data_IF_899340174900
#
_entry.id   IF_899340174900
#
_cell.length_a   1.000
_cell.length_b   1.000
_cell.length_c   1.000
_cell.angle_alpha   90.00
_cell.angle_beta   90.00
_cell.angle_gamma   90.00
#
_symmetry.space_group_name_H-M   'P 1'
#
loop_
_entity.id
_entity.type
_entity.pdbx_description
1 polymer ?
#
# COMPACT_ATOMS: atom_id res chain seq x y z
N UNK A 1 -68.95 -38.68 43.76
CA UNK A 1 -68.22 -37.74 43.64
C UNK A 1 -66.77 -37.44 43.13
N UNK A 2 -66.28 -37.43 41.71
CA UNK A 2 -64.85 -38.07 41.35
C UNK A 2 -64.16 -36.58 41.08
N UNK A 3 -62.77 -36.63 41.34
CA UNK A 3 -61.77 -35.58 41.83
C UNK A 3 -60.99 -36.21 41.06
N UNK A 4 -60.46 -35.76 39.65
CA UNK A 4 -59.31 -36.26 38.80
C UNK A 4 -58.37 -35.20 39.16
N UNK A 5 -57.47 -35.38 40.07
CA UNK A 5 -56.26 -35.15 40.17
C UNK A 5 -55.53 -34.38 39.03
N UNK A 6 -55.57 -33.13 38.76
CA UNK A 6 -54.40 -32.62 37.28
C UNK A 6 -53.52 -32.82 37.73
N UNK A 7 -52.16 -33.53 37.06
CA UNK A 7 -50.66 -33.70 36.90
C UNK A 7 -50.45 -32.52 36.30
N UNK A 8 -49.66 -32.00 36.58
CA UNK A 8 -49.08 -30.67 35.86
C UNK A 8 -47.78 -31.49 35.14
N UNK A 9 -47.60 -31.90 33.92
CA UNK A 9 -46.95 -32.37 33.12
C UNK A 9 -45.85 -31.36 32.45
N UNK A 10 -44.74 -30.58 33.93
CA UNK A 10 -44.19 -29.63 33.51
C UNK A 10 -43.00 -30.61 32.54
N UNK A 11 -42.56 -30.04 31.37
CA UNK A 11 -42.10 -30.92 30.29
C UNK A 11 -40.60 -30.04 30.61
N UNK A 12 -39.69 -31.00 31.25
CA UNK A 12 -38.38 -31.26 31.30
C UNK A 12 -37.67 -31.25 30.06
N UNK A 13 -37.17 -30.12 29.70
CA UNK A 13 -36.34 -30.08 28.60
C UNK A 13 -35.33 -30.82 28.62
N UNK A 14 -34.90 -31.72 27.98
CA UNK A 14 -33.79 -32.77 28.10
C UNK A 14 -32.32 -31.97 28.59
N UNK A 15 -31.48 -32.21 29.57
CA UNK A 15 -30.35 -31.36 29.38
C UNK A 15 -29.33 -31.65 28.41
N UNK A 16 -29.43 -32.89 27.43
CA UNK A 16 -28.79 -32.77 26.18
C UNK A 16 -29.09 -31.21 25.09
N UNK A 17 -30.62 -31.26 25.18
CA UNK A 17 -31.08 -30.03 24.46
C UNK A 17 -30.38 -28.70 24.65
N UNK A 18 -30.07 -28.50 26.31
CA UNK A 18 -29.54 -27.38 26.81
C UNK A 18 -27.63 -27.28 26.26
N UNK A 19 -26.79 -28.74 26.38
CA UNK A 19 -25.91 -28.64 26.05
C UNK A 19 -25.66 -28.75 24.58
N UNK A 20 -26.53 -29.11 23.91
CA UNK A 20 -26.34 -28.72 22.10
C UNK A 20 -26.52 -27.26 21.94
N UNK A 21 -27.46 -26.82 22.37
CA UNK A 21 -27.63 -25.63 22.23
C UNK A 21 -26.27 -23.99 22.84
N UNK A 22 -25.77 -24.97 24.11
CA UNK A 22 -24.67 -24.37 24.11
C UNK A 22 -23.76 -23.99 23.11
N UNK A 23 -23.25 -25.29 22.44
CA UNK A 23 -22.08 -25.83 21.71
C UNK A 23 -22.22 -25.12 20.57
N UNK A 24 -23.68 -24.82 20.24
CA UNK A 24 -23.89 -24.17 18.86
C UNK A 24 -23.93 -22.79 19.11
N UNK A 25 -24.70 -22.37 20.56
CA UNK A 25 -24.10 -20.42 20.52
C UNK A 25 -22.80 -20.53 21.01
N UNK A 26 -21.83 -21.07 21.01
CA UNK A 26 -20.36 -21.37 21.55
C UNK A 26 -19.31 -21.38 20.06
N UNK A 27 -19.89 -22.17 19.45
CA UNK A 27 -19.56 -22.52 18.39
C UNK A 27 -19.63 -21.07 16.96
N UNK A 28 -21.11 -20.32 16.97
CA UNK A 28 -21.40 -19.53 16.51
C UNK A 28 -20.62 -18.27 16.64
N UNK A 29 -20.57 -17.82 18.68
CA UNK A 29 -19.50 -16.85 19.17
C UNK A 29 -18.27 -16.87 18.68
N UNK A 30 -17.70 -17.73 18.65
CA UNK A 30 -16.69 -18.01 18.29
C UNK A 30 -15.92 -17.93 17.11
N UNK A 31 -16.81 -18.16 16.36
CA UNK A 31 -16.70 -17.72 14.89
C UNK A 31 -17.04 -16.24 14.38
N UNK A 32 -18.10 -15.80 14.99
CA UNK A 32 -18.40 -14.28 14.90
C UNK A 32 -17.04 -13.34 15.49
N UNK A 33 -16.60 -14.08 16.90
CA UNK A 33 -15.38 -13.29 17.43
C UNK A 33 -14.10 -13.73 16.54
N UNK A 34 -14.21 -14.68 15.80
CA UNK A 34 -12.78 -14.97 14.73
C UNK A 34 -13.10 -14.22 13.18
N UNK A 35 -13.81 -13.94 12.98
CA UNK A 35 -14.30 -13.23 12.19
C UNK A 35 -14.44 -11.37 12.18
N UNK A 36 -14.82 -11.49 13.27
CA UNK A 36 -14.55 -9.87 13.90
C UNK A 36 -13.47 -8.78 13.61
N UNK A 37 -13.46 -7.71 13.04
CA UNK A 37 -12.30 -6.85 13.31
C UNK A 37 -11.12 -6.90 14.53
N UNK A 38 -11.94 -7.30 15.65
CA UNK A 38 -10.77 -7.35 16.20
C UNK A 38 -10.27 -8.68 16.77
N UNK A 39 -10.87 -9.57 15.97
CA UNK A 39 -10.76 -11.08 16.31
C UNK A 39 -9.20 -11.76 15.47
N UNK A 40 -9.11 -12.80 15.97
CA UNK A 40 -7.51 -13.25 15.65
C UNK A 40 -7.24 -14.01 14.55
N UNK A 41 -8.58 -13.81 13.94
CA UNK A 41 -8.75 -14.52 12.08
C UNK A 41 -7.89 -13.83 11.23
N UNK A 42 -7.66 -13.77 10.02
CA UNK A 42 -7.03 -13.03 8.98
C UNK A 42 -8.23 -14.07 7.98
N UNK A 43 -9.28 -13.06 7.66
CA UNK A 43 -10.35 -13.73 7.03
C UNK A 43 -9.67 -12.60 5.41
N UNK A 44 -10.63 -13.69 3.79
CA UNK A 44 -10.09 -12.22 2.91
C UNK A 44 -10.79 -10.95 2.67
N UNK A 45 -11.98 -10.77 3.53
CA UNK A 45 -12.64 -9.61 4.43
C UNK A 45 -11.65 -8.47 4.38
N UNK A 46 -10.95 -9.04 5.59
CA UNK A 46 -10.08 -8.36 6.40
C UNK A 46 -9.04 -8.06 5.62
N UNK A 47 -8.06 -8.73 4.98
CA UNK A 47 -7.23 -8.79 4.05
C UNK A 47 -7.44 -7.76 2.97
N UNK A 48 -8.12 -8.34 2.26
CA UNK A 48 -8.97 -6.97 1.21
C UNK A 48 -9.30 -5.19 2.07
N UNK A 49 -9.62 -5.56 3.16
CA UNK A 49 -9.90 -4.06 3.40
C UNK A 49 -8.75 -3.58 3.95
N UNK A 50 -7.63 -4.13 4.51
CA UNK A 50 -6.18 -3.55 5.34
C UNK A 50 -5.69 -2.95 3.75
N UNK A 51 -5.46 -3.63 2.68
CA UNK A 51 -5.04 -3.67 1.27
C UNK A 51 -5.41 -2.08 0.89
N UNK A 52 -7.08 -2.08 0.45
CA UNK A 52 -7.54 -1.01 0.26
C UNK A 52 -7.42 0.11 1.08
N UNK A 53 -7.50 0.28 2.69
CA UNK A 53 -6.88 1.41 3.66
C UNK A 53 -5.63 1.77 3.23
N UNK A 54 -4.51 0.70 2.95
CA UNK A 54 -3.19 0.78 2.94
C UNK A 54 -2.56 1.24 1.93
N UNK A 55 -3.18 0.88 0.67
CA UNK A 55 -2.41 1.38 -0.24
C UNK A 55 -3.17 2.74 -0.87
N UNK A 56 -3.99 3.28 -0.21
CA UNK A 56 -4.51 4.87 -0.44
C UNK A 56 -3.33 5.52 -0.12
N UNK A 57 -2.49 5.20 0.82
CA UNK A 57 -1.27 6.09 1.22
C UNK A 57 -0.36 5.75 -0.12
N UNK A 58 0.66 6.36 -0.71
CA UNK A 58 1.48 5.99 -1.67
C UNK A 58 2.52 5.34 -1.34
N UNK A 59 3.33 5.38 0.46
CA UNK A 59 4.12 5.05 0.98
C UNK A 59 3.97 2.88 0.94
N UNK A 60 2.74 2.77 0.89
CA UNK A 60 2.24 1.46 0.58
C UNK A 60 1.90 0.47 -0.72
N UNK A 61 1.91 1.77 -1.79
CA UNK A 61 1.54 1.35 -3.31
C UNK A 61 2.74 0.72 -3.88
N UNK A 62 2.22 -0.75 -4.72
CA UNK A 62 2.96 -1.50 -5.12
C UNK A 62 3.90 -0.77 -6.36
N UNK A 63 5.09 -1.27 -6.23
CA UNK A 63 6.63 -0.68 -7.19
C UNK A 63 6.37 0.35 -8.22
N UNK A 64 5.18 -1.13 -8.97
CA UNK A 64 5.15 -0.97 -10.40
C UNK A 64 3.65 0.48 -10.16
N UNK A 65 3.37 0.32 -9.18
CA UNK A 65 2.29 1.87 -9.40
C UNK A 65 3.06 2.70 -9.05
N UNK A 66 4.41 3.39 -8.97
CA UNK A 66 4.95 4.36 -8.88
C UNK A 66 6.17 4.55 -9.72
N UNK A 67 6.47 6.11 -10.00
CA UNK A 67 7.38 6.57 -10.97
C UNK A 67 8.49 6.99 -9.99
N UNK A 68 10.01 7.01 -10.35
CA UNK A 68 10.95 7.55 -9.03
C UNK A 68 11.47 8.85 -10.16
N UNK A 69 12.04 9.77 -9.32
CA UNK A 69 13.33 10.85 -9.58
C UNK A 69 14.32 10.11 -8.95
N UNK A 70 15.29 9.46 -9.63
CA UNK A 70 16.69 8.77 -9.07
C UNK A 70 17.36 9.67 -9.09
N UNK A 71 18.14 9.99 -7.40
CA UNK A 71 19.02 11.22 -7.69
C UNK A 71 18.81 11.86 -6.92
N UNK A 72 17.39 11.92 -6.50
CA UNK A 72 17.06 13.38 -6.02
C UNK A 72 16.77 13.02 -4.33
N UNK A 73 17.29 14.01 -3.31
CA UNK A 73 16.63 13.68 -1.65
C UNK A 73 15.06 14.08 -1.53
N UNK A 74 14.39 13.65 -0.60
CA UNK A 74 13.20 14.65 -0.35
C UNK A 74 13.26 15.73 -0.16
N UNK A 75 11.88 15.65 -1.00
CA UNK A 75 12.10 17.22 -1.50
C UNK A 75 11.27 18.00 -0.14
N UNK A 76 11.09 19.39 -0.50
CA UNK A 76 12.31 20.20 -0.92
C UNK A 76 13.78 19.84 -1.61
N UNK A 77 14.15 19.95 -2.80
CA UNK A 77 15.69 19.92 -2.89
C UNK A 77 16.39 20.70 -3.77
N UNK A 78 17.50 21.15 -3.74
CA UNK A 78 18.31 21.39 -5.02
C UNK A 78 19.10 20.02 -5.16
N UNK A 79 19.25 20.16 -6.74
CA UNK A 79 19.45 18.84 -7.36
C UNK A 79 20.28 19.43 -8.72
N UNK A 80 21.61 18.72 -8.79
CA UNK A 80 22.07 19.26 -10.26
C UNK A 80 21.10 19.45 -11.83
N UNK A 81 20.90 20.33 -12.30
CA UNK A 81 20.25 20.36 -13.70
C UNK A 81 20.29 18.74 -14.34
N UNK A 82 21.42 18.66 -14.49
CA UNK A 82 22.39 17.75 -15.55
C UNK A 82 21.50 16.13 -15.23
N UNK A 83 20.91 16.00 -13.60
CA UNK A 83 20.24 15.05 -13.53
C UNK A 83 19.03 14.96 -13.75
N UNK A 84 18.18 15.85 -13.70
CA UNK A 84 16.92 16.08 -14.05
C UNK A 84 16.48 15.63 -15.60
N UNK A 85 18.10 16.71 -16.01
CA UNK A 85 17.84 16.16 -17.65
C UNK A 85 17.67 15.02 -17.94
N UNK A 86 18.94 14.21 -17.22
CA UNK A 86 18.76 12.58 -17.72
C UNK A 86 17.53 12.35 -17.75
N UNK A 87 16.50 12.12 -16.89
CA UNK A 87 15.37 11.54 -16.59
C UNK A 87 14.58 12.83 -17.03
N UNK A 88 14.65 13.62 -18.20
CA UNK A 88 13.36 14.81 -18.48
C UNK A 88 12.33 14.12 -18.73
N UNK A 89 11.83 12.70 -19.54
CA UNK A 89 10.28 12.31 -19.57
C UNK A 89 9.65 12.10 -18.40
N UNK A 90 10.42 11.79 -16.95
CA UNK A 90 9.48 11.75 -16.03
C UNK A 90 9.42 13.19 -15.25
N UNK A 91 10.58 13.79 -14.94
CA UNK A 91 10.59 15.44 -14.81
C UNK A 91 9.33 16.43 -15.41
N UNK A 92 9.43 16.54 -17.05
CA UNK A 92 8.79 16.94 -17.18
C UNK A 92 7.24 16.47 -17.41
N UNK A 93 7.09 15.26 -17.34
CA UNK A 93 5.91 15.08 -16.92
C UNK A 93 5.43 14.96 -15.98
N UNK A 94 5.73 15.22 -14.59
CA UNK A 94 5.24 15.67 -13.46
C UNK A 94 5.40 16.98 -13.60
N UNK A 95 5.82 17.92 -14.12
CA UNK A 95 5.74 19.68 -14.09
C UNK A 95 4.15 19.86 -15.55
N UNK A 96 4.57 19.18 -16.22
CA UNK A 96 3.10 19.59 -16.90
C UNK A 96 1.80 18.94 -16.11
N UNK A 97 1.46 18.15 -15.21
CA UNK A 97 0.58 17.70 -14.52
C UNK A 97 0.38 18.46 -13.26
N UNK A 98 1.39 19.83 -13.01
CA UNK A 98 1.53 20.35 -12.02
C UNK A 98 1.95 19.37 -10.42
N UNK A 99 2.28 18.44 -10.21
CA UNK A 99 2.56 17.78 -9.35
C UNK A 99 3.96 18.18 -8.31
N UNK A 100 4.69 18.55 -9.32
CA UNK A 100 6.40 19.39 -9.03
C UNK A 100 6.28 20.44 -9.74
N UNK A 101 6.77 21.49 -9.06
CA UNK A 101 7.83 22.20 -10.06
C UNK A 101 9.44 22.39 -9.90
N UNK A 102 9.78 22.68 -10.77
CA UNK A 102 11.37 22.97 -10.76
C UNK A 102 11.71 24.16 -11.22
N UNK A 103 12.60 24.75 -10.67
CA UNK A 103 13.22 26.47 -10.87
C UNK A 103 14.78 25.96 -10.76
N UNK A 104 15.59 26.93 -11.83
CA UNK A 104 17.02 27.16 -12.04
C UNK A 104 17.45 27.51 -10.95
N UNK A 105 18.25 27.50 -10.04
CA UNK A 105 18.61 28.47 -8.31
C UNK A 105 20.10 28.73 -8.75
N UNK A 106 21.00 29.47 -8.22
CA UNK A 106 22.26 29.63 -7.90
C UNK A 106 23.33 28.11 -7.71
N UNK A 107 23.82 27.69 -8.46
CA UNK A 107 24.78 26.22 -8.00
C UNK A 107 25.48 27.00 -6.17
N UNK A 108 25.72 28.05 -6.11
CA UNK A 108 26.65 28.25 -5.06
C UNK A 108 25.55 27.56 -3.80
N UNK A 109 24.32 27.22 -3.74
CA UNK A 109 23.21 26.72 -2.75
C UNK A 109 22.65 28.05 -1.98
N UNK A 110 22.86 29.37 -2.19
CA UNK A 110 22.12 30.62 -1.37
C UNK A 110 20.46 30.63 -1.76
N UNK A 111 19.95 29.57 -2.51
CA UNK A 111 18.71 29.37 -3.22
C UNK A 111 18.10 30.64 -4.11
N UNK A 112 19.32 31.32 -4.55
CA UNK A 112 19.16 32.67 -5.15
C UNK A 112 18.87 32.38 -6.77
N UNK A 113 18.61 33.04 -7.72
CA UNK A 113 18.58 32.83 -9.11
C UNK A 113 19.89 32.85 -9.55
N UNK A 114 20.28 32.25 -10.51
CA UNK A 114 21.73 31.71 -11.16
C UNK A 114 22.19 32.78 -11.46
N UNK A 115 23.88 32.70 -10.98
CA UNK A 115 24.76 34.37 -11.82
C UNK A 115 24.70 33.54 -12.91
N UNK A 116 25.32 34.94 -13.91
CA UNK A 116 25.69 34.73 -15.18
C UNK A 116 27.03 34.35 -15.68
N UNK A 117 27.77 33.83 -14.97
CA UNK A 117 28.95 33.70 -15.05
C UNK A 117 29.46 31.77 -14.51
N UNK A 118 28.31 31.69 -13.74
CA UNK A 118 28.26 30.05 -13.58
C UNK A 118 28.43 28.66 -14.45
N UNK A 119 29.38 28.17 -13.94
CA UNK A 119 29.91 26.80 -14.85
C UNK A 119 27.98 26.28 -15.08
N UNK A 120 28.31 25.76 -16.50
CA UNK A 120 26.74 24.86 -16.52
C UNK A 120 27.32 23.62 -16.11
N UNK A 121 28.00 22.70 -15.74
CA UNK A 121 28.18 21.82 -14.94
C UNK A 121 27.62 22.09 -13.75
N UNK A 122 27.95 22.89 -13.18
CA UNK A 122 27.51 23.04 -11.65
C UNK A 122 26.00 23.59 -11.68
N UNK A 123 25.27 23.69 -12.49
CA UNK A 123 24.38 24.28 -12.83
C UNK A 123 22.76 23.76 -11.68
N UNK A 124 22.45 24.20 -10.92
CA UNK A 124 21.65 23.51 -10.00
C UNK A 124 20.16 23.92 -10.46
N UNK A 125 19.33 23.07 -10.01
CA UNK A 125 17.85 23.37 -9.67
C UNK A 125 16.93 22.84 -8.90
N UNK A 126 15.88 23.87 -8.27
CA UNK A 126 15.19 23.16 -6.72
C UNK A 126 13.65 22.59 -7.70
N UNK A 127 14.05 21.84 -7.06
CA UNK A 127 12.61 20.71 -7.09
C UNK A 127 11.80 20.70 -5.57
N UNK A 128 10.16 21.01 -5.86
CA UNK A 128 9.49 21.15 -4.99
C UNK A 128 8.34 20.27 -5.38
N UNK A 129 7.37 20.10 -4.16
CA UNK A 129 6.62 19.55 -4.18
C UNK A 129 5.41 20.57 -4.49
N UNK A 130 4.21 19.97 -5.55
CA UNK A 130 3.08 21.43 -5.43
C UNK A 130 1.88 20.87 -4.45
N UNK A 131 1.15 21.34 -4.27
CA UNK A 131 -0.23 20.83 -3.47
C UNK A 131 -0.69 19.87 -4.05
N UNK A 132 -1.10 19.70 -5.19
CA UNK A 132 -1.64 18.99 -6.30
C UNK A 132 -0.39 17.39 -5.74
N UNK A 133 0.55 17.83 -5.58
CA UNK A 133 1.89 16.21 -5.80
C UNK A 133 1.95 15.66 -4.56
N UNK A 134 1.50 16.45 -3.48
CA UNK A 134 1.76 16.00 -2.24
C UNK A 134 1.11 15.05 -1.67
N UNK A 135 -0.29 14.83 -2.10
CA UNK A 135 -0.94 13.39 -1.64
C UNK A 135 -0.38 12.21 -2.36
N UNK A 136 0.30 12.19 -3.42
CA UNK A 136 0.72 11.39 -4.02
C UNK A 136 2.74 11.15 -3.77
N UNK A 137 3.18 11.61 -2.81
CA UNK A 137 4.60 11.65 -2.61
C UNK A 137 4.72 10.80 -1.56
N UNK A 138 6.14 9.88 -1.66
CA UNK A 138 6.64 9.76 -0.44
C UNK A 138 8.00 9.77 -1.00
N UNK A 139 8.77 9.57 0.27
CA UNK A 139 10.68 9.39 0.48
C UNK A 139 11.00 7.73 -0.60
N UNK A 140 11.82 7.45 -1.47
CA UNK A 140 12.12 6.20 -1.75
C UNK A 140 13.84 6.24 -1.89
N UNK A 141 13.88 4.76 -2.03
CA UNK A 141 15.33 4.67 -2.40
C UNK A 141 15.25 3.48 -3.13
N UNK A 142 15.94 3.99 -4.39
CA UNK A 142 16.77 2.74 -5.67
C UNK A 142 18.28 2.54 -5.64
N UNK A 143 18.37 0.80 -5.33
CA UNK A 143 19.41 0.16 -5.52
C UNK A 143 20.29 0.39 -6.87
N UNK A 144 21.34 0.55 -7.29
CA UNK A 144 21.86 1.22 -8.02
C UNK A 144 22.88 0.22 -8.19
N UNK A 145 23.60 -0.92 -8.61
CA UNK A 145 24.62 -1.55 -8.69
C UNK A 145 24.62 -2.17 -6.82
N UNK A 146 25.84 -2.19 -6.58
CA UNK A 146 25.79 -1.47 -4.46
C UNK A 146 25.47 -0.05 -4.30
N UNK A 147 25.21 0.45 -4.40
CA UNK A 147 25.08 1.67 -4.01
C UNK A 147 23.38 1.92 -3.77
N UNK A 148 23.00 2.46 -2.43
CA UNK A 148 21.66 3.03 -1.84
C UNK A 148 21.36 4.37 -2.80
N UNK A 149 20.75 4.80 -3.20
CA UNK A 149 20.52 5.98 -3.72
C UNK A 149 19.17 6.94 -3.13
N UNK A 150 19.08 8.13 -3.16
CA UNK A 150 17.40 8.51 -2.66
C UNK A 150 16.88 8.94 -4.04
N UNK A 151 15.65 8.48 -3.62
CA UNK A 151 14.45 8.79 -4.99
C UNK A 151 13.41 9.51 -4.90
N UNK A 152 12.88 10.61 -5.02
CA UNK A 152 11.61 11.22 -5.45
C UNK A 152 10.43 10.27 -5.80
N UNK A 153 9.96 9.33 -5.00
CA UNK A 153 8.65 8.38 -5.30
C UNK A 153 7.50 9.24 -5.47
N UNK A 154 6.96 9.34 -6.81
CA UNK A 154 5.43 9.61 -6.99
C UNK A 154 4.47 8.21 -7.13
N UNK A 155 3.38 8.55 -6.40
CA UNK A 155 2.69 6.93 -6.36
C UNK A 155 1.34 7.56 -7.25
N UNK A 156 0.79 6.34 -8.46
CA UNK A 156 -0.61 6.78 -9.02
C UNK A 156 -1.45 6.78 -8.48
N UNK A 157 -2.57 7.57 -8.48
CA UNK A 157 -3.44 8.00 -7.75
C UNK A 157 -4.46 6.09 -9.00
N UNK A 158 -5.52 6.26 -7.96
CA UNK A 158 -6.68 5.07 -9.35
C UNK A 158 -6.54 3.55 -8.75
N UNK A 159 -5.48 3.15 -8.09
CA UNK A 159 -5.38 2.22 -7.18
C UNK A 159 -6.57 0.92 -7.01
N UNK A 160 -6.51 0.00 -7.57
CA UNK A 160 -7.74 -1.15 -8.03
C UNK A 160 -6.91 -2.27 -7.17
N UNK A 161 -7.55 -2.78 -5.89
CA UNK A 161 -7.27 -4.35 -5.33
C UNK A 161 -7.87 -5.15 -5.76
N UNK A 162 -8.08 -6.14 -6.17
CA UNK A 162 -8.68 -7.44 -6.68
C UNK A 162 -8.84 -8.39 -5.89
N UNK A 163 -8.65 -9.75 -6.27
CA UNK A 163 -8.92 -10.99 -5.43
C UNK A 163 -7.01 -10.77 -4.44
N UNK A 164 -7.69 -11.63 -3.26
CA UNK A 164 -6.70 -12.34 -2.29
C UNK A 164 -6.46 -13.89 -3.28
N UNK A 165 -5.26 -14.09 -3.78
CA UNK A 165 -4.97 -15.22 -4.30
C UNK A 165 -4.43 -15.92 -3.78
N UNK A 166 -3.48 -15.92 -2.66
CA UNK A 166 -3.19 -17.06 -1.52
C UNK A 166 -2.31 -16.28 -0.26
N UNK A 167 -2.70 -16.93 0.65
CA UNK A 167 -2.11 -16.35 1.80
C UNK A 167 -1.37 -17.39 2.76
N UNK A 168 -0.54 -17.18 3.48
CA UNK A 168 0.06 -17.66 4.50
C UNK A 168 -0.46 -18.32 5.98
N UNK A 169 -0.74 -19.21 6.37
CA UNK A 169 -1.36 -19.29 7.93
C UNK A 169 -0.70 -18.39 8.84
N UNK A 170 -1.29 -17.97 9.21
CA UNK A 170 -0.81 -16.54 10.54
C UNK A 170 -0.19 -17.78 11.55
N UNK A 171 1.46 -17.55 11.49
CA UNK A 171 2.80 -18.06 12.22
C UNK A 171 3.47 -16.79 13.22
N UNK A 172 4.55 -17.37 14.28
CA UNK A 172 5.48 -16.32 14.40
C UNK A 172 6.53 -16.87 13.29
N UNK A 173 7.23 -15.33 12.78
CA UNK A 173 8.18 -15.48 12.03
C UNK A 173 9.40 -16.32 12.71
N UNK A 174 9.93 -17.36 12.03
CA UNK A 174 10.72 -18.03 13.26
C UNK A 174 12.50 -17.41 13.10
N UNK A 175 13.05 -16.64 11.63
CA UNK A 175 13.94 -16.04 11.50
C UNK A 175 13.93 -14.29 11.81
N UNK A 176 13.31 -13.64 12.34
CA UNK A 176 13.67 -12.59 13.18
C UNK A 176 12.84 -13.08 14.79
N UNK A 177 13.40 -11.88 15.81
CA UNK A 177 12.74 -11.26 17.18
C UNK A 177 11.32 -10.73 16.93
N UNK A 178 10.62 -10.76 15.67
CA UNK A 178 9.43 -10.24 15.46
C UNK A 178 8.33 -10.88 16.79
N UNK A 179 7.72 -10.30 17.70
CA UNK A 179 6.47 -10.84 18.58
C UNK A 179 5.26 -11.46 17.94
N UNK A 180 5.09 -10.69 16.80
CA UNK A 180 3.61 -10.53 16.23
C UNK A 180 3.68 -11.69 15.43
N UNK A 181 2.00 -12.34 15.22
CA UNK A 181 1.73 -13.22 13.89
C UNK A 181 1.98 -12.25 12.68
N UNK A 182 2.28 -13.23 11.85
CA UNK A 182 3.07 -12.41 9.94
C UNK A 182 2.06 -13.70 9.28
N UNK A 183 1.54 -12.81 8.18
CA UNK A 183 1.43 -13.67 7.06
C UNK A 183 1.59 -13.04 6.05
N UNK A 184 1.97 -14.02 5.02
CA UNK A 184 2.28 -13.23 3.62
C UNK A 184 1.19 -13.27 3.04
N UNK A 185 0.32 -11.85 2.00
CA UNK A 185 -0.80 -12.24 1.11
C UNK A 185 -0.71 -12.04 -0.12
N UNK A 186 -0.58 -12.81 -1.40
CA UNK A 186 -0.68 -12.46 -2.39
C UNK A 186 -1.97 -12.04 -2.90
N UNK A 187 -1.77 -10.40 -3.71
CA UNK A 187 -2.89 -10.05 -3.88
C UNK A 187 -2.75 -9.62 -5.82
N UNK A 188 -4.08 -9.49 -6.02
CA UNK A 188 -4.34 -8.85 -7.61
C UNK A 188 -4.45 -7.59 -7.40
N UNK A 189 -3.83 -6.34 -8.10
CA UNK A 189 -3.79 -4.88 -7.98
C UNK A 189 -4.14 -4.42 -9.67
N UNK A 190 -4.27 -3.11 -10.09
CA UNK A 190 -3.96 -2.48 -11.10
C UNK A 190 -3.96 -1.40 -11.33
N UNK A 191 -4.04 -0.49 -12.06
CA UNK A 191 -4.11 1.25 -12.01
C UNK A 191 -5.64 1.05 -13.25
N UNK A 192 -6.75 2.54 -12.25
CA UNK A 192 -7.46 2.83 -13.47
C UNK A 192 -6.86 3.83 -13.97
N UNK A 193 -7.29 3.94 -15.40
CA UNK A 193 -7.06 4.87 -16.59
C UNK A 193 -8.09 5.79 -16.09
N UNK A 194 -9.53 5.80 -15.81
CA UNK A 194 -10.19 6.86 -15.69
C UNK A 194 -9.64 7.46 -14.95
N UNK A 195 -9.30 6.99 -13.20
CA UNK A 195 -9.04 7.79 -11.98
C UNK A 195 -7.62 7.57 -11.49
N UNK A 196 -6.73 7.61 -12.33
CA UNK A 196 -5.14 8.09 -12.48
C UNK A 196 -4.70 9.31 -12.38
N UNK A 197 -5.52 10.50 -12.66
CA UNK A 197 -5.39 11.51 -13.31
C UNK A 197 -3.51 12.12 -14.23
N UNK A 198 -2.87 12.65 -13.34
CA UNK A 198 -1.05 12.92 -14.17
C UNK A 198 -0.39 11.55 -14.32
N UNK A 199 -1.22 10.67 -14.01
CA UNK A 199 -0.06 9.13 -14.46
C UNK A 199 -0.73 8.20 -15.68
N UNK A 200 -2.03 8.94 -16.08
CA UNK A 200 -2.82 7.97 -16.93
C UNK A 200 -2.19 8.58 -18.51
N UNK A 201 -0.97 9.79 -18.47
CA UNK A 201 -0.15 10.20 -19.66
C UNK A 201 0.94 9.40 -19.87
N UNK A 202 0.60 9.32 -21.32
CA UNK A 202 1.74 8.23 -22.26
C UNK A 202 3.21 8.58 -21.26
N UNK A 203 3.61 9.48 -21.11
CA UNK A 203 4.95 9.77 -20.49
C UNK A 203 5.47 9.07 -19.55
N UNK A 204 4.27 8.49 -18.86
CA UNK A 204 4.78 7.43 -17.88
C UNK A 204 4.55 5.98 -17.91
N UNK A 205 3.96 5.40 -19.03
CA UNK A 205 3.33 4.11 -19.69
C UNK A 205 5.27 3.18 -19.29
N UNK A 206 6.25 3.21 -19.34
CA UNK A 206 6.91 3.08 -19.26
C UNK A 206 7.94 2.69 -17.78
N UNK A 207 7.08 3.14 -16.89
CA UNK A 207 7.36 3.81 -15.50
C UNK A 207 6.29 2.40 -14.62
N UNK A 208 5.01 2.82 -15.35
CA UNK A 208 4.24 2.37 -14.76
C UNK A 208 3.70 1.06 -14.83
N UNK A 209 3.68 0.23 -14.35
CA UNK A 209 3.39 -1.80 -15.18
C UNK A 209 1.72 -2.22 -14.43
N UNK A 210 1.17 -0.95 -13.97
CA UNK A 210 -0.24 -1.30 -13.41
C UNK A 210 -1.63 -1.35 -14.22
N UNK A 211 -1.11 -0.64 -15.08
CA UNK A 211 -2.05 -0.45 -16.34
C UNK A 211 -2.18 -1.73 -17.12
N UNK A 212 -3.04 -2.10 -17.22
CA UNK A 212 -3.59 -3.12 -18.46
C UNK A 212 -3.41 -2.29 -19.80
N UNK A 213 -3.25 -3.19 -20.60
CA UNK A 213 -2.62 -3.39 -21.94
C UNK A 213 -3.70 -2.83 -22.69
N UNK A 214 -4.32 -2.10 -23.91
CA UNK A 214 -5.60 -1.88 -24.24
C UNK A 214 -6.10 -3.49 -24.95
N UNK A 215 -4.75 -4.08 -25.25
CA UNK A 215 -5.18 -5.78 -25.77
C UNK A 215 -5.76 -6.63 -24.78
N UNK A 216 -5.47 -6.56 -23.49
CA UNK A 216 -5.64 -7.02 -22.25
C UNK A 216 -6.20 -6.51 -21.40
N UNK A 217 -7.80 -6.18 -21.36
CA UNK A 217 -8.09 -4.47 -20.66
C UNK A 217 -8.23 -5.46 -19.00
N UNK A 218 -8.54 -6.59 -19.24
CA UNK A 218 -8.80 -7.63 -17.46
C UNK A 218 -7.73 -8.18 -17.25
N UNK A 219 -6.30 -8.09 -17.53
CA UNK A 219 -4.99 -8.24 -16.88
C UNK A 219 -5.35 -7.38 -15.05
N UNK A 220 -4.52 -8.20 -14.62
CA UNK A 220 -4.00 -7.84 -13.31
C UNK A 220 -2.83 -8.33 -12.67
N UNK A 221 -2.22 -7.06 -12.24
CA UNK A 221 -0.69 -7.44 -11.18
C UNK A 221 -1.04 -7.94 -10.25
N UNK A 222 0.38 -9.17 -9.81
CA UNK A 222 0.08 -9.54 -8.38
C UNK A 222 1.75 -9.16 -7.55
N UNK A 223 1.47 -9.23 -6.84
CA UNK A 223 2.45 -8.75 -5.65
C UNK A 223 2.12 -9.45 -4.43
N UNK A 224 2.88 -9.56 -3.32
CA UNK A 224 3.07 -10.10 -2.18
C UNK A 224 3.11 -9.56 -1.05
N UNK A 225 2.78 -9.06 0.07
CA UNK A 225 2.67 -8.00 1.09
C UNK A 225 2.39 -9.18 2.18
N UNK A 226 3.28 -8.68 3.11
CA UNK A 226 3.28 -8.95 5.11
C UNK A 226 2.37 -8.32 5.53
N UNK A 227 1.19 -8.80 6.33
CA UNK A 227 0.25 -8.35 7.08
C UNK A 227 1.11 -8.72 8.69
N UNK A 228 1.38 -8.10 9.77
CA UNK A 228 1.67 -8.63 10.65
C UNK A 228 0.00 -8.22 12.40
N UNK A 229 0.12 -8.79 13.16
CA UNK A 229 -1.19 -8.94 13.84
C UNK A 229 -0.20 -8.53 15.46
N UNK A 230 -0.69 -6.65 15.28
CA UNK A 230 0.22 -5.83 16.41
C UNK A 230 -1.09 -5.34 17.42
N UNK A 231 -0.48 -5.92 18.62
CA UNK A 231 -1.54 -5.28 19.59
C UNK A 231 -2.72 -6.21 19.25
N UNK A 232 -2.91 -7.52 18.86
CA UNK A 232 -3.91 -7.86 18.40
C UNK A 232 -4.97 -7.82 17.18
N UNK A 233 -4.55 -6.48 16.54
CA UNK A 233 -4.78 -6.21 15.04
C UNK A 233 -4.11 -6.71 14.37
N UNK A 234 -4.98 -6.69 13.00
CA UNK A 234 -4.21 -7.24 11.79
C UNK A 234 -3.80 -6.10 11.04
N UNK A 235 -2.51 -5.71 10.56
CA UNK A 235 -2.16 -4.95 9.50
C UNK A 235 -0.74 -4.40 9.28
N UNK A 236 -0.86 -3.88 8.00
CA UNK A 236 0.82 -3.92 7.30
C UNK A 236 1.79 -4.49 8.25
N UNK A 237 2.66 -5.05 8.27
CA UNK A 237 4.38 -4.92 8.70
C UNK A 237 5.15 -3.70 8.53
N UNK A 238 6.07 -3.58 9.22
CA UNK A 238 6.85 -2.41 9.15
C UNK A 238 7.99 -1.86 7.97
N UNK A 239 8.19 -3.48 6.79
CA UNK A 239 8.25 -3.27 5.42
C UNK A 239 7.86 -4.27 4.91
N UNK A 240 6.33 -4.21 5.02
CA UNK A 240 5.45 -5.10 4.04
C UNK A 240 5.80 -5.69 2.89
N UNK A 241 6.82 -5.05 1.70
CA UNK A 241 6.88 -5.92 0.86
C UNK A 241 8.16 -6.45 0.79
N UNK A 242 8.67 -6.74 1.62
CA UNK A 242 10.00 -7.56 2.16
C UNK A 242 9.15 -8.77 3.19
N UNK A 243 9.08 -9.64 2.09
CA UNK A 243 8.62 -11.36 2.79
C UNK A 243 10.07 -11.66 3.50
N UNK A 244 9.78 -11.54 4.88
CA UNK A 244 10.70 -12.17 5.65
C UNK A 244 10.08 -13.75 6.30
N UNK A 245 10.62 -14.55 5.78
CA UNK A 245 10.38 -16.41 6.33
C UNK A 245 11.18 -16.94 6.95
#
# INVERSE_FOLDING_TARGET
MNQKQRTVNRRRIPRKAWALGLIIAGAAGFYAWWQSPLGPGLTEGKMRKILVEATAQPAYAPVGACVNVVGVRPLPTDVYTSFLESQDRIVQGLIKHQVVTVKRVSANGDGGPPQADEDPEDASSRMELTDKGRPYYTDGEARIGSKLVYTAKFCAPGLQIGKILTHTKPLKNPFDDNPNLVSAVKFEWRLDRSTADWAADPAFRPYLSGFAPEDQPDEWQTEYIMLERKNGVWELGDRPYIIRW
#
